data_IF_092377314749
#
_entry.id   IF_092377314749
#
_cell.length_a   1.000
_cell.length_b   1.000
_cell.length_c   1.000
_cell.angle_alpha   90.00
_cell.angle_beta   90.00
_cell.angle_gamma   90.00
#
_symmetry.space_group_name_H-M   'P 1'
#
loop_
_entity.id
_entity.type
_entity.pdbx_description
1 polymer ?
#
# COMPACT_ATOMS: atom_id res chain seq x y z
N UNK A 1 60.68 3.86 32.85
CA UNK A 1 61.04 3.73 31.55
C UNK A 1 60.39 3.98 30.16
N UNK A 2 60.16 4.88 29.76
CA UNK A 2 60.95 5.13 28.72
C UNK A 2 60.91 4.78 26.88
N UNK A 3 60.01 5.82 26.46
CA UNK A 3 60.23 5.66 24.72
C UNK A 3 59.23 4.56 24.24
N UNK A 4 59.30 4.66 22.86
CA UNK A 4 58.93 5.81 22.12
C UNK A 4 57.95 5.32 20.95
N UNK A 5 57.35 6.70 20.40
CA UNK A 5 57.40 7.39 19.12
C UNK A 5 57.66 6.74 18.02
N UNK A 6 57.05 6.89 16.85
CA UNK A 6 57.18 7.44 15.70
C UNK A 6 56.24 7.17 14.84
N UNK A 7 55.18 8.15 14.39
CA UNK A 7 54.68 9.06 13.36
C UNK A 7 56.10 8.75 11.84
N UNK A 8 54.86 9.05 11.25
CA UNK A 8 55.10 9.19 10.05
C UNK A 8 54.00 8.70 8.89
N UNK A 9 52.77 9.65 8.48
CA UNK A 9 53.16 10.72 7.31
C UNK A 9 52.46 10.69 6.04
N UNK A 10 51.36 11.26 5.67
CA UNK A 10 51.12 11.49 4.44
C UNK A 10 51.01 10.52 2.94
N UNK A 11 50.14 10.70 2.39
CA UNK A 11 50.05 11.94 1.52
C UNK A 11 48.15 11.92 0.90
N UNK A 12 47.67 13.38 0.81
CA UNK A 12 46.50 13.85 0.04
C UNK A 12 47.32 13.85 -1.28
N UNK A 13 45.81 13.30 -2.32
CA UNK A 13 46.17 13.96 -4.01
C UNK A 13 44.69 14.13 -4.27
N UNK A 14 44.16 15.46 -4.11
CA UNK A 14 43.72 15.94 -4.84
C UNK A 14 43.79 16.35 -6.42
N UNK A 15 42.74 16.37 -6.84
CA UNK A 15 42.76 16.62 -8.24
C UNK A 15 41.19 17.00 -8.53
N UNK A 16 41.05 18.15 -8.54
CA UNK A 16 40.66 19.65 -9.91
C UNK A 16 40.32 19.17 -10.61
N UNK A 17 39.40 19.51 -10.77
CA UNK A 17 38.69 20.65 -11.92
C UNK A 17 38.95 21.29 -13.04
N UNK A 18 37.87 21.25 -14.07
CA UNK A 18 38.34 22.21 -14.73
C UNK A 18 38.29 21.62 -16.32
N UNK A 19 38.06 22.08 -17.79
CA UNK A 19 37.51 23.21 -18.16
C UNK A 19 37.27 22.53 -19.61
N UNK A 20 35.94 23.33 -20.15
CA UNK A 20 36.13 24.00 -20.95
C UNK A 20 35.04 23.90 -22.08
N UNK A 21 34.15 25.25 -21.97
CA UNK A 21 33.30 25.54 -23.14
C UNK A 21 34.47 26.14 -24.33
N UNK A 22 33.59 26.31 -25.54
CA UNK A 22 34.06 26.97 -26.71
C UNK A 22 33.41 26.37 -27.77
N UNK A 23 33.03 27.07 -28.57
CA UNK A 23 33.17 28.31 -29.65
C UNK A 23 31.99 28.04 -30.69
N UNK A 24 31.05 28.36 -31.38
CA UNK A 24 31.00 29.64 -32.40
C UNK A 24 30.58 29.06 -33.44
N UNK A 25 29.49 29.62 -33.58
CA UNK A 25 29.15 30.95 -34.88
C UNK A 25 29.07 30.76 -36.08
N UNK A 26 28.06 31.43 -36.61
CA UNK A 26 27.68 32.19 -38.09
C UNK A 26 26.93 30.60 -38.93
N UNK A 27 25.53 31.18 -39.45
CA UNK A 27 25.43 32.44 -39.95
C UNK A 27 24.87 32.61 -41.45
N UNK A 28 23.70 32.05 -41.53
CA UNK A 28 23.08 32.64 -43.72
C UNK A 28 21.95 32.92 -43.74
N UNK A 29 21.83 34.10 -44.08
CA UNK A 29 20.46 34.59 -44.97
C UNK A 29 19.82 33.96 -45.75
N UNK A 30 19.08 33.09 -45.74
CA UNK A 30 18.11 32.93 -47.54
C UNK A 30 17.17 33.45 -47.53
N UNK A 31 16.22 34.22 -48.00
CA UNK A 31 14.72 35.21 -48.80
C UNK A 31 14.39 33.79 -49.24
N UNK A 32 12.93 33.81 -49.18
CA UNK A 32 12.07 33.88 -49.93
C UNK A 32 11.51 32.13 -49.84
N UNK A 33 10.15 32.75 -49.40
CA UNK A 33 8.87 32.31 -50.47
C UNK A 33 7.39 31.62 -49.02
N UNK A 34 6.63 32.70 -49.66
CA UNK A 34 5.38 32.32 -49.03
C UNK A 34 4.78 30.94 -49.56
N UNK A 35 5.08 29.74 -48.99
CA UNK A 35 3.79 29.20 -48.58
C UNK A 35 2.72 28.74 -48.04
N UNK A 36 1.83 28.59 -48.98
CA UNK A 36 0.81 28.68 -48.47
C UNK A 36 0.48 27.25 -47.23
N UNK A 37 0.52 27.34 -45.68
CA UNK A 37 0.56 26.61 -44.66
C UNK A 37 -1.49 25.63 -45.03
N UNK A 38 -1.71 25.00 -45.88
CA UNK A 38 -2.68 24.85 -45.54
C UNK A 38 -2.89 23.63 -44.02
N UNK A 39 -3.86 24.54 -43.53
CA UNK A 39 -3.77 23.88 -42.05
C UNK A 39 -4.53 22.53 -42.27
N UNK A 40 -3.72 21.01 -41.93
CA UNK A 40 -3.97 19.46 -41.85
C UNK A 40 -4.79 19.97 -40.76
N UNK A 41 -6.16 20.03 -40.02
CA UNK A 41 -6.73 19.77 -38.96
C UNK A 41 -7.08 17.98 -38.59
N UNK A 42 -6.00 17.78 -37.79
CA UNK A 42 -5.55 16.55 -37.57
C UNK A 42 -7.14 16.01 -36.45
N UNK A 43 -7.55 15.02 -37.23
CA UNK A 43 -8.67 14.48 -37.00
C UNK A 43 -8.27 13.93 -36.15
N UNK A 44 -9.00 13.72 -34.61
CA UNK A 44 -8.50 13.43 -33.41
C UNK A 44 -8.92 11.92 -33.38
N UNK A 45 -7.65 10.86 -33.31
CA UNK A 45 -8.06 9.66 -33.13
C UNK A 45 -9.10 8.95 -32.35
N UNK A 46 -10.24 8.44 -32.99
CA UNK A 46 -11.13 7.52 -32.36
C UNK A 46 -10.64 7.07 -31.52
N UNK A 47 -10.88 6.91 -30.23
CA UNK A 47 -10.61 6.37 -29.05
C UNK A 47 -10.76 4.56 -29.56
N UNK A 48 -10.28 3.99 -29.80
CA UNK A 48 -10.44 2.65 -30.10
C UNK A 48 -11.30 2.10 -28.55
N UNK A 49 -12.34 1.82 -28.47
CA UNK A 49 -12.90 1.14 -28.25
C UNK A 49 -12.42 -0.30 -28.01
N UNK A 50 -11.50 -0.85 -26.86
CA UNK A 50 -11.38 -2.04 -27.08
C UNK A 50 -12.34 -2.72 -26.24
N UNK A 51 -13.81 -3.71 -26.71
CA UNK A 51 -14.07 -4.17 -26.03
C UNK A 51 -13.57 -5.24 -25.42
N UNK A 52 -13.63 -4.70 -24.03
CA UNK A 52 -13.64 -5.26 -22.70
C UNK A 52 -14.03 -6.45 -22.37
N UNK A 53 -14.10 -7.20 -23.53
CA UNK A 53 -14.85 -8.59 -23.44
C UNK A 53 -13.66 -9.88 -22.69
N UNK A 54 -13.20 -10.17 -21.47
CA UNK A 54 -12.57 -10.51 -21.04
C UNK A 54 -11.40 -10.13 -19.76
N UNK A 55 -11.47 -8.98 -19.90
CA UNK A 55 -10.66 -8.12 -18.59
C UNK A 55 -10.92 -9.54 -16.94
N UNK A 56 -10.41 -9.71 -16.39
CA UNK A 56 -10.59 -10.06 -14.82
C UNK A 56 -11.23 -8.97 -14.07
N UNK A 57 -12.05 -8.63 -13.53
CA UNK A 57 -12.41 -7.76 -12.44
C UNK A 57 -11.52 -7.19 -11.88
N UNK A 58 -10.84 -7.68 -11.05
CA UNK A 58 -9.77 -7.53 -10.31
C UNK A 58 -8.22 -7.83 -10.60
N UNK A 59 -7.42 -7.07 -10.51
CA UNK A 59 -5.85 -7.33 -10.47
C UNK A 59 -4.89 -7.27 -9.42
N UNK A 60 -3.72 -7.87 -9.38
CA UNK A 60 -2.70 -7.11 -7.82
C UNK A 60 -2.16 -5.77 -8.80
N UNK A 61 -2.57 -5.48 -7.34
CA UNK A 61 -2.01 -4.10 -6.94
C UNK A 61 -0.48 -3.70 -7.37
N UNK A 62 0.47 -3.08 -8.18
CA UNK A 62 2.24 -2.85 -8.02
C UNK A 62 2.50 -2.67 -6.24
N UNK A 63 3.48 -2.96 -5.87
CA UNK A 63 3.97 -2.52 -4.52
C UNK A 63 4.57 -1.10 -4.80
N UNK A 64 3.59 -0.18 -3.79
CA UNK A 64 4.60 1.29 -3.82
C UNK A 64 5.84 1.49 -4.05
N UNK A 65 6.65 0.51 -3.42
CA UNK A 65 8.07 0.15 -3.07
C UNK A 65 9.01 -0.81 -3.61
N UNK A 66 10.40 -0.93 -3.68
CA UNK A 66 11.34 -2.08 -3.46
C UNK A 66 10.42 -3.49 -2.01
N UNK A 67 10.59 -4.67 -2.64
CA UNK A 67 10.03 -5.35 -1.62
C UNK A 67 11.12 -5.48 -0.64
N UNK A 68 12.64 -4.88 -0.26
CA UNK A 68 13.79 -4.94 0.64
C UNK A 68 13.40 -3.29 1.30
N UNK A 69 12.25 -2.38 1.25
CA UNK A 69 12.79 -1.13 1.61
C UNK A 69 12.07 -1.10 3.02
N UNK A 70 11.19 -2.33 3.56
CA UNK A 70 10.94 -2.31 4.70
C UNK A 70 11.83 -3.14 5.50
N UNK A 71 12.46 -3.53 4.98
CA UNK A 71 14.29 -4.18 6.10
C UNK A 71 14.50 -2.99 7.29
N UNK A 72 15.20 -3.42 8.44
CA UNK A 72 14.91 -5.11 8.87
C UNK A 72 13.66 -5.29 9.62
N UNK A 73 12.36 -4.16 9.79
CA UNK A 73 11.37 -4.53 10.42
C UNK A 73 10.23 -5.71 9.55
N UNK A 74 9.99 -5.75 8.18
CA UNK A 74 9.69 -7.08 7.56
C UNK A 74 10.91 -7.14 6.10
N UNK A 75 11.09 -8.50 6.42
CA UNK A 75 12.38 -9.36 5.52
C UNK A 75 11.70 -9.71 4.05
N UNK A 76 12.38 -9.03 2.62
CA UNK A 76 12.15 -9.09 1.58
C UNK A 76 11.81 -10.38 1.02
N UNK A 77 11.88 -11.36 1.73
CA UNK A 77 10.96 -12.62 1.21
C UNK A 77 10.01 -12.94 1.73
N UNK A 78 9.91 -11.94 2.95
CA UNK A 78 8.46 -12.49 3.38
C UNK A 78 7.55 -11.52 2.50
N UNK A 79 7.97 -10.31 1.84
CA UNK A 79 7.29 -9.16 0.96
C UNK A 79 6.99 -10.07 -0.26
N UNK A 80 8.07 -10.38 -0.83
CA UNK A 80 7.98 -11.18 -1.90
C UNK A 80 7.01 -12.65 -2.24
N UNK A 81 6.48 -13.13 -1.09
CA UNK A 81 5.83 -13.89 -1.33
C UNK A 81 4.04 -13.23 -0.77
N UNK A 82 4.36 -12.47 -0.06
CA UNK A 82 3.33 -12.01 0.65
C UNK A 82 2.63 -11.35 -0.24
N UNK A 83 3.04 -10.53 -1.61
CA UNK A 83 2.40 -9.69 -2.41
C UNK A 83 2.59 -10.77 -3.90
N UNK A 84 3.10 -11.37 -3.71
CA UNK A 84 3.36 -12.06 -5.34
C UNK A 84 2.99 -13.32 -5.24
N UNK A 85 2.91 -14.05 -4.20
CA UNK A 85 2.16 -15.42 -4.05
C UNK A 85 0.62 -15.55 -3.34
N UNK A 86 0.33 -14.64 -2.24
CA UNK A 86 -0.32 -14.91 -1.05
C UNK A 86 -2.21 -14.03 -1.76
N UNK A 87 -0.95 -12.65 -2.30
CA UNK A 87 -2.11 -11.78 -2.69
C UNK A 87 -2.81 -12.29 -4.34
N UNK A 88 -1.79 -12.40 -5.04
CA UNK A 88 -1.96 -12.99 -6.45
C UNK A 88 -3.05 -14.08 -6.30
N UNK A 89 -2.69 -14.81 -5.01
CA UNK A 89 -3.56 -16.16 -5.63
C UNK A 89 -5.29 -15.49 -4.53
N UNK A 90 -5.05 -14.75 -3.71
CA UNK A 90 -6.75 -13.85 -3.67
C UNK A 90 -7.25 -13.54 -5.11
N UNK A 91 -6.61 -12.68 -5.22
CA UNK A 91 -6.97 -11.93 -6.65
C UNK A 91 -7.37 -13.61 -7.71
N UNK A 92 -6.98 -14.04 -8.13
CA UNK A 92 -7.09 -14.54 -9.63
C UNK A 92 -8.28 -15.90 -8.63
N UNK A 93 -8.71 -16.38 -7.38
CA UNK A 93 -9.46 -17.07 -6.86
C UNK A 93 -10.58 -15.87 -6.83
N UNK A 94 -10.67 -15.13 -6.54
CA UNK A 94 -11.91 -13.96 -6.25
C UNK A 94 -12.24 -13.87 -7.92
N UNK A 95 -11.60 -13.69 -8.72
CA UNK A 95 -11.98 -13.88 -10.55
C UNK A 95 -12.14 -14.69 -11.07
N UNK A 96 -11.85 -15.90 -10.21
CA UNK A 96 -12.31 -17.33 -10.75
C UNK A 96 -13.88 -17.34 -10.31
N UNK A 97 -14.05 -16.79 -9.09
CA UNK A 97 -15.47 -17.07 -8.59
C UNK A 97 -16.23 -16.53 -9.90
N UNK A 98 -16.10 -15.22 -9.77
CA UNK A 98 -17.08 -14.17 -10.55
C UNK A 98 -17.07 -14.50 -12.35
N UNK A 99 -16.40 -15.32 -12.87
CA UNK A 99 -16.01 -15.72 -13.92
C UNK A 99 -17.36 -16.15 -14.52
N UNK A 100 -18.23 -16.97 -14.19
CA UNK A 100 -19.84 -17.14 -14.53
C UNK A 100 -21.17 -16.17 -13.62
N UNK A 101 -20.17 -15.65 -13.73
CA UNK A 101 -21.34 -13.84 -12.50
C UNK A 101 -21.12 -12.43 -13.36
N UNK A 102 -21.63 -12.40 -14.90
CA UNK A 102 -21.32 -11.16 -15.73
C UNK A 102 -21.73 -9.73 -14.60
N UNK A 103 -22.94 -9.93 -13.80
CA UNK A 103 -23.70 -9.01 -13.71
C UNK A 103 -22.85 -8.43 -11.72
N UNK A 104 -22.55 -9.81 -11.12
CA UNK A 104 -21.40 -9.37 -10.17
C UNK A 104 -20.02 -8.76 -10.64
N UNK A 105 -19.93 -9.29 -11.54
CA UNK A 105 -18.14 -8.85 -11.81
C UNK A 105 -18.41 -7.10 -12.52
N UNK A 106 -19.57 -6.66 -12.68
CA UNK A 106 -19.87 -5.23 -12.82
C UNK A 106 -19.28 -4.46 -11.38
N UNK A 107 -19.75 -5.31 -10.79
CA UNK A 107 -19.48 -3.98 -8.76
C UNK A 107 -18.18 -3.72 -8.58
N UNK A 108 -18.04 -2.86 -7.85
CA UNK A 108 -16.80 -2.72 -7.25
C UNK A 108 -17.18 -3.73 -5.87
N UNK A 109 -15.26 -4.20 -5.21
CA UNK A 109 -15.35 -4.88 -4.23
C UNK A 109 -15.97 -4.05 -3.33
N UNK A 110 -16.01 -2.97 -2.65
CA UNK A 110 -16.91 -2.30 -1.52
C UNK A 110 -18.30 -3.00 -1.85
N UNK A 111 -18.84 -3.04 -3.35
CA UNK A 111 -20.22 -3.16 -3.19
C UNK A 111 -20.59 -4.63 -2.98
N UNK A 112 -19.61 -5.19 -3.19
CA UNK A 112 -19.42 -7.02 -3.39
C UNK A 112 -19.42 -7.51 -1.57
N UNK A 113 -18.55 -6.65 -0.83
CA UNK A 113 -18.50 -7.22 0.43
C UNK A 113 -19.14 -6.55 1.12
N UNK A 114 -20.30 -5.11 1.08
CA UNK A 114 -21.32 -5.15 1.75
C UNK A 114 -22.08 -6.09 1.95
N UNK A 115 -23.24 -5.47 3.62
CA UNK A 115 -23.82 -6.32 4.56
C UNK A 115 -23.53 -7.30 4.25
N UNK A 116 -22.65 -7.94 4.42
CA UNK A 116 -22.08 -9.58 4.89
C UNK A 116 -22.07 -10.26 3.28
N UNK A 117 -21.82 -9.63 2.31
CA UNK A 117 -22.20 -10.13 0.71
C UNK A 117 -23.14 -10.25 0.53
N UNK A 118 -24.40 -9.17 1.11
CA UNK A 118 -26.02 -10.03 0.74
C UNK A 118 -26.00 -9.79 -0.96
N UNK A 119 -25.56 -9.10 -1.61
CA UNK A 119 -25.86 -9.62 -3.06
C UNK A 119 -24.91 -10.79 -3.94
N UNK A 120 -24.27 -11.39 -3.45
CA UNK A 120 -23.79 -12.63 -3.56
C UNK A 120 -24.36 -13.80 -3.24
N UNK A 121 -24.96 -14.80 -4.17
CA UNK A 121 -25.47 -16.33 -4.17
C UNK A 121 -24.67 -17.15 -3.23
N UNK A 122 -26.07 -17.93 -2.62
CA UNK A 122 -25.33 -18.45 -1.60
C UNK A 122 -24.00 -19.66 -1.72
N UNK A 123 -23.83 -20.08 -3.05
CA UNK A 123 -23.12 -21.05 -3.54
C UNK A 123 -21.74 -20.38 -3.02
N UNK A 124 -21.36 -19.31 -3.76
CA UNK A 124 -19.99 -18.76 -4.10
C UNK A 124 -19.64 -17.06 -3.11
N UNK A 125 -20.67 -17.02 -2.48
CA UNK A 125 -20.44 -16.04 -0.69
C UNK A 125 -18.95 -16.65 0.03
N UNK A 126 -19.10 -17.72 0.40
CA UNK A 126 -18.10 -18.32 1.08
C UNK A 126 -16.67 -17.86 0.72
N UNK A 127 -16.57 -18.22 -0.35
CA UNK A 127 -15.19 -18.34 -1.44
C UNK A 127 -15.14 -17.19 -1.54
N UNK A 128 -15.90 -16.23 -2.08
CA UNK A 128 -15.57 -15.04 -2.37
C UNK A 128 -15.50 -13.81 -1.40
N UNK A 129 -16.17 -14.11 0.22
CA UNK A 129 -15.77 -13.81 1.07
C UNK A 129 -14.04 -13.82 1.67
N UNK A 130 -13.83 -14.86 1.55
CA UNK A 130 -12.23 -15.18 1.61
C UNK A 130 -11.50 -14.55 0.57
N UNK A 131 -11.39 -14.03 -0.44
CA UNK A 131 -10.74 -13.96 -1.78
C UNK A 131 -10.85 -12.97 -1.81
N UNK A 132 -12.02 -12.29 -1.85
CA UNK A 132 -12.27 -10.52 -2.40
C UNK A 132 -11.83 -10.26 -1.04
N UNK A 133 -12.20 -10.56 0.26
CA UNK A 133 -11.73 -10.12 1.48
C UNK A 133 -10.65 -10.17 1.28
N UNK A 134 -9.47 -11.16 0.65
CA UNK A 134 -7.85 -10.89 0.90
C UNK A 134 -7.13 -10.50 0.25
N UNK A 135 -8.16 -9.99 -1.02
CA UNK A 135 -7.59 -9.24 -2.35
C UNK A 135 -7.69 -7.47 -1.61
N UNK A 136 -9.13 -7.13 -0.78
CA UNK A 136 -9.35 -5.84 -0.61
C UNK A 136 -8.31 -6.01 0.84
N UNK A 137 -8.24 -6.27 1.70
CA UNK A 137 -7.44 -6.27 2.48
C UNK A 137 -6.24 -6.00 2.07
N UNK A 138 -5.50 -7.04 1.42
CA UNK A 138 -4.38 -6.47 0.98
C UNK A 138 -3.70 -5.37 0.36
N UNK A 139 -4.57 -5.03 -0.99
CA UNK A 139 -4.93 -3.59 -1.62
C UNK A 139 -4.56 -2.46 -0.59
N UNK A 140 -5.42 -2.42 0.75
CA UNK A 140 -5.72 -1.56 1.29
C UNK A 140 -3.94 -1.73 2.41
N UNK A 141 -3.43 -2.43 2.24
CA UNK A 141 -2.13 -2.92 3.26
C UNK A 141 -1.11 -2.39 3.11
N UNK A 142 -0.80 -2.57 1.08
CA UNK A 142 0.60 -1.90 0.57
C UNK A 142 0.83 -0.63 0.99
N UNK A 143 -0.06 0.35 0.58
CA UNK A 143 -0.05 1.64 0.76
C UNK A 143 0.30 2.10 2.46
N UNK A 144 -0.15 1.38 2.96
CA UNK A 144 0.18 1.54 4.43
C UNK A 144 1.63 1.14 4.90
N UNK A 145 2.51 0.97 4.34
CA UNK A 145 4.01 0.23 4.55
C UNK A 145 4.69 1.11 4.02
N UNK A 146 5.47 1.76 4.42
CA UNK A 146 6.54 2.33 4.04
C UNK A 146 8.04 2.43 4.79
N UNK A 147 9.34 2.91 4.03
CA UNK A 147 10.55 2.65 5.20
C UNK A 147 10.02 4.45 5.98
N UNK A 148 11.31 4.18 7.13
CA UNK A 148 10.71 5.39 7.71
C UNK A 148 10.96 6.48 7.34
N UNK A 149 9.97 7.65 7.72
CA UNK A 149 9.61 8.71 6.18
C UNK A 149 9.15 9.70 7.24
N UNK A 150 9.48 11.30 6.92
CA UNK A 150 9.17 12.07 8.14
C UNK A 150 7.60 12.08 8.02
N UNK A 151 7.40 12.25 9.13
CA UNK A 151 5.57 12.55 9.49
C UNK A 151 5.08 14.01 10.08
N UNK A 152 4.17 14.30 9.02
CA UNK A 152 3.80 15.69 10.16
C UNK A 152 2.22 15.06 10.62
N UNK A 153 2.31 15.51 11.77
CA UNK A 153 0.81 14.96 12.43
C UNK A 153 -0.35 15.58 12.17
N UNK A 154 -1.44 15.34 11.74
CA UNK A 154 -2.53 15.82 11.06
C UNK A 154 -3.57 15.18 12.35
N UNK A 155 -4.89 15.62 11.45
CA UNK A 155 -6.57 15.12 12.39
C UNK A 155 -6.35 13.88 12.63
N UNK A 156 -5.73 12.87 11.93
CA UNK A 156 -5.95 11.57 12.32
C UNK A 156 -5.12 11.71 14.36
N UNK A 157 -3.94 12.21 14.39
CA UNK A 157 -3.39 12.16 15.72
C UNK A 157 -4.19 12.81 16.68
N UNK A 158 -4.68 14.25 16.46
CA UNK A 158 -5.59 14.52 17.34
C UNK A 158 -6.94 13.83 17.80
N UNK A 159 -7.37 13.25 16.67
CA UNK A 159 -8.48 12.55 17.06
C UNK A 159 -8.45 10.99 17.60
N UNK A 160 -7.19 10.55 17.51
CA UNK A 160 -6.25 9.61 18.73
C UNK A 160 -5.69 9.90 19.68
N UNK A 161 -5.73 10.54 19.50
CA UNK A 161 -5.57 11.48 21.30
C UNK A 161 -7.05 11.56 22.09
N UNK A 162 -7.73 12.17 21.53
CA UNK A 162 -8.98 12.14 22.02
C UNK A 162 -9.59 11.07 22.15
N UNK A 163 -9.63 10.58 21.44
CA UNK A 163 -10.56 8.68 21.68
C UNK A 163 -9.58 8.03 22.43
N UNK A 164 -8.18 7.69 22.60
CA UNK A 164 -7.85 6.85 23.63
C UNK A 164 -7.07 7.57 24.10
N UNK A 165 -7.16 9.01 24.36
CA UNK A 165 -6.24 9.29 25.83
C UNK A 165 -4.71 10.02 25.32
N UNK A 166 -4.26 8.89 24.67
CA UNK A 166 -2.44 9.07 23.97
C UNK A 166 -1.93 8.37 22.73
N UNK A 167 -1.53 8.57 22.06
CA UNK A 167 -0.60 7.68 20.84
C UNK A 167 -0.62 6.58 21.36
N UNK A 168 0.46 6.36 22.60
CA UNK A 168 0.81 5.08 23.26
C UNK A 168 -0.10 4.09 23.65
N UNK A 169 -1.64 4.97 24.06
CA UNK A 169 -2.53 4.26 24.69
C UNK A 169 -3.45 3.51 23.64
N UNK A 170 -2.90 4.09 21.88
CA UNK A 170 -4.10 3.79 21.12
C UNK A 170 -3.16 2.73 20.88
N UNK A 171 -1.22 2.53 20.60
CA UNK A 171 -1.05 1.76 20.08
C UNK A 171 -0.88 0.29 20.82
N UNK A 172 -1.11 0.68 22.48
CA UNK A 172 -1.18 -0.47 23.39
C UNK A 172 -2.78 -1.64 22.96
N UNK A 173 -3.71 -0.78 23.04
CA UNK A 173 -4.92 -0.68 22.67
C UNK A 173 -4.90 -1.76 20.70
N UNK A 174 -4.31 -1.19 20.33
CA UNK A 174 -4.25 -2.01 18.78
C UNK A 174 -2.86 -3.16 19.19
N UNK A 175 -2.06 -3.46 19.83
CA UNK A 175 -1.23 -4.11 19.95
C UNK A 175 -2.09 -5.25 21.02
N UNK A 176 -3.13 -5.15 21.44
CA UNK A 176 -4.12 -6.24 22.23
C UNK A 176 -4.72 -6.70 21.26
N UNK A 177 -5.77 -6.03 20.70
CA UNK A 177 -6.26 -6.47 19.26
C UNK A 177 -5.40 -7.74 18.73
N UNK A 178 -4.43 -6.49 18.14
CA UNK A 178 -3.58 -7.89 17.05
C UNK A 178 -2.59 -9.27 17.86
N UNK A 179 -2.02 -9.16 18.82
CA UNK A 179 -2.15 -10.14 19.62
C UNK A 179 -3.15 -11.40 20.66
N UNK A 180 -3.91 -10.54 20.45
CA UNK A 180 -5.53 -11.41 21.30
C UNK A 180 -5.98 -12.18 20.04
N UNK A 181 -6.23 -11.79 18.41
CA UNK A 181 -6.56 -12.55 17.45
C UNK A 181 -6.31 -14.09 17.91
N UNK A 182 -6.87 -14.38 18.40
CA UNK A 182 -6.59 -16.35 17.56
C UNK A 182 -6.46 -16.60 16.43
N UNK A 183 -5.37 -16.97 15.87
CA UNK A 183 -5.13 -17.66 14.39
C UNK A 183 -5.23 -16.77 13.98
N UNK A 184 -5.72 -17.14 12.51
CA UNK A 184 -5.53 -15.94 11.40
C UNK A 184 -6.63 -15.40 11.30
N UNK A 185 -5.78 -13.91 10.98
CA UNK A 185 -6.58 -12.72 10.86
C UNK A 185 -5.68 -11.26 10.27
N UNK A 186 -6.91 -9.94 10.88
CA UNK A 186 -6.18 -8.80 11.23
C UNK A 186 -6.37 -8.04 12.68
N UNK A 187 -6.10 -7.11 12.88
CA UNK A 187 -5.96 -6.10 13.51
C UNK A 187 -6.37 -4.49 12.62
N UNK A 188 -7.50 -3.87 13.08
CA UNK A 188 -7.87 -2.84 12.51
C UNK A 188 -7.66 -1.69 13.60
N UNK A 189 -7.93 -0.14 12.97
CA UNK A 189 -8.04 1.03 13.23
C UNK A 189 -9.27 1.20 12.33
N UNK A 190 -10.48 1.55 12.57
CA UNK A 190 -11.62 2.27 11.65
C UNK A 190 -12.37 3.42 12.47
N UNK A 191 -12.82 3.66 11.40
CA UNK A 191 -14.43 4.41 11.85
C UNK A 191 -15.28 4.08 11.51
N UNK A 192 -16.32 3.98 12.26
CA UNK A 192 -17.35 3.73 13.05
C UNK A 192 -18.33 4.50 13.59
N UNK A 193 -19.64 4.36 13.28
CA UNK A 193 -20.50 5.38 13.37
C UNK A 193 -20.02 6.97 14.17
N UNK A 194 -19.13 7.77 12.87
CA UNK A 194 -18.18 8.61 13.34
C UNK A 194 -17.52 8.71 14.18
N UNK A 195 -16.72 7.22 15.12
CA UNK A 195 -16.13 7.19 16.05
C UNK A 195 -14.47 6.27 15.44
N UNK A 196 -13.78 6.49 15.94
CA UNK A 196 -12.57 5.92 16.05
C UNK A 196 -12.43 4.18 16.96
N UNK A 197 -12.27 3.24 16.25
CA UNK A 197 -12.62 2.24 16.91
C UNK A 197 -11.24 1.08 16.60
N UNK A 198 -10.82 0.43 17.59
CA UNK A 198 -9.90 -0.73 17.31
C UNK A 198 -10.20 -1.95 17.33
N UNK A 199 -10.45 -2.57 16.02
CA UNK A 199 -11.32 -3.83 16.32
C UNK A 199 -10.30 -5.06 15.83
N UNK A 200 -10.56 -6.72 15.43
CA UNK A 200 -9.80 -7.79 14.81
C UNK A 200 -11.10 -8.32 14.03
N UNK A 201 -11.06 -9.26 13.12
CA UNK A 201 -11.50 -9.95 12.50
C UNK A 201 -10.91 -11.38 12.18
N UNK A 202 -11.38 -11.82 11.92
CA UNK A 202 -11.14 -13.71 11.31
C UNK A 202 -10.32 -13.54 9.60
N UNK A 203 -9.44 -14.30 9.92
CA UNK A 203 -9.61 -14.99 8.31
C UNK A 203 -9.35 -13.11 7.40
N UNK A 204 -9.81 -13.44 6.29
CA UNK A 204 -9.83 -12.36 5.67
C UNK A 204 -11.49 -11.39 5.45
N UNK A 205 -12.03 -11.86 6.87
CA UNK A 205 -13.05 -10.58 6.96
C UNK A 205 -12.64 -9.45 7.27
N UNK A 206 -13.21 -8.50 6.45
CA UNK A 206 -12.73 -7.17 6.24
C UNK A 206 -13.87 -6.02 6.78
N UNK A 207 -13.35 -5.04 7.66
CA UNK A 207 -14.60 -4.12 8.29
C UNK A 207 -15.34 -3.63 7.00
N UNK A 208 -14.78 -3.20 6.28
CA UNK A 208 -15.58 -3.06 4.73
C UNK A 208 -17.57 -4.13 4.93
N UNK A 209 -17.28 -5.04 5.36
CA UNK A 209 -18.50 -6.10 5.46
C UNK A 209 -19.43 -5.62 6.09
N UNK A 210 -19.05 -5.17 7.22
CA UNK A 210 -20.12 -4.47 8.49
C UNK A 210 -19.97 -3.28 8.45
N UNK A 211 -19.60 -2.43 7.16
CA UNK A 211 -20.32 -1.03 6.90
C UNK A 211 -18.88 0.01 7.76
N UNK A 212 -18.34 -0.46 8.73
CA UNK A 212 -16.79 0.12 9.01
C UNK A 212 -15.84 0.52 8.12
N UNK A 213 -15.16 2.08 8.25
CA UNK A 213 -14.29 2.40 7.00
C UNK A 213 -12.76 1.67 7.83
N UNK A 214 -11.89 1.25 6.94
CA UNK A 214 -10.45 0.99 7.73
C UNK A 214 -9.95 2.42 7.57
N UNK A 215 -8.98 2.36 8.57
CA UNK A 215 -7.84 3.40 8.73
C UNK A 215 -6.53 3.18 8.94
N UNK A 216 -5.93 1.73 9.37
CA UNK A 216 -5.11 1.38 9.84
C UNK A 216 -5.17 -0.14 9.45
N UNK A 217 -4.74 -0.78 9.14
CA UNK A 217 -4.90 -2.38 9.04
C UNK A 217 -3.57 -3.29 9.28
N UNK A 218 -3.30 -4.32 9.87
CA UNK A 218 -1.96 -5.05 10.28
C UNK A 218 -2.51 -6.10 9.85
N UNK A 219 -1.76 -7.20 8.86
CA UNK A 219 -1.92 -8.69 8.73
C UNK A 219 -1.55 -9.08 9.70
N UNK A 220 -2.16 -9.91 10.53
CA UNK A 220 -1.44 -10.84 11.45
C UNK A 220 -1.80 -12.73 11.33
N UNK A 221 -1.96 -12.81 9.92
CA UNK A 221 -1.81 -13.92 9.64
C UNK A 221 -0.29 -14.72 9.76
N UNK A 222 0.07 -15.78 10.11
CA UNK A 222 1.55 -16.14 9.94
C UNK A 222 2.77 -15.99 8.94
N UNK A 223 1.66 -15.62 7.87
CA UNK A 223 2.74 -15.96 6.48
C UNK A 223 3.01 -14.07 6.53
N UNK A 224 2.19 -13.28 7.22
CA UNK A 224 2.89 -11.84 6.87
C UNK A 224 4.14 -11.58 7.91
N UNK A 225 4.56 -12.59 9.09
CA UNK A 225 5.76 -12.58 9.75
C UNK A 225 7.00 -13.61 9.83
N UNK A 226 5.97 -15.18 9.82
CA UNK A 226 6.59 -15.82 10.35
C UNK A 226 8.59 -15.90 9.69
N UNK A 227 8.68 -15.55 8.72
CA UNK A 227 10.00 -16.22 8.29
C UNK A 227 11.07 -15.45 8.92
N UNK A 228 10.45 -13.89 9.61
CA UNK A 228 11.46 -13.48 10.48
C UNK A 228 11.32 -13.35 11.82
N UNK A 229 10.04 -13.61 11.92
CA UNK A 229 9.75 -13.43 13.54
C UNK A 229 8.83 -14.88 14.35
N UNK A 230 9.03 -16.18 13.47
CA UNK A 230 8.22 -17.24 14.22
C UNK A 230 6.72 -17.03 14.60
N UNK A 231 7.31 -17.33 15.55
CA UNK A 231 5.90 -17.31 16.70
C UNK A 231 5.83 -16.29 17.90
N UNK A 232 7.45 -14.84 17.49
CA UNK A 232 7.34 -13.99 18.15
C UNK A 232 6.13 -12.84 17.55
N UNK A 233 4.92 -13.04 17.62
CA UNK A 233 3.68 -11.69 16.29
C UNK A 233 3.69 -10.54 17.39
N UNK A 234 4.23 -10.71 18.52
CA UNK A 234 4.14 -9.44 19.08
C UNK A 234 5.50 -8.38 19.00
N UNK A 235 6.75 -9.19 19.03
CA UNK A 235 7.58 -8.54 18.13
C UNK A 235 7.13 -7.57 16.47
N UNK A 236 6.84 -8.67 15.72
CA UNK A 236 5.80 -7.83 14.47
C UNK A 236 5.18 -6.73 14.45
N UNK A 237 4.20 -6.77 15.66
CA UNK A 237 2.97 -6.02 16.02
C UNK A 237 4.21 -4.65 16.19
N UNK A 238 4.81 -4.79 17.52
CA UNK A 238 5.99 -3.98 17.64
C UNK A 238 6.73 -2.88 16.88
N UNK A 239 7.22 -4.07 15.96
CA UNK A 239 7.37 -3.64 14.41
C UNK A 239 6.98 -2.63 13.53
N UNK A 240 5.70 -3.41 13.41
CA UNK A 240 4.47 -2.59 12.42
C UNK A 240 5.22 -0.95 12.66
N UNK A 241 5.11 -0.80 13.64
CA UNK A 241 4.86 0.96 13.76
C UNK A 241 5.92 1.74 13.15
N UNK A 242 7.15 0.82 13.04
CA UNK A 242 8.86 1.89 11.97
C UNK A 242 8.53 1.90 10.73
N UNK A 243 7.39 1.07 10.27
CA UNK A 243 7.05 1.06 8.91
C UNK A 243 5.76 1.07 8.38
N UNK A 244 4.97 1.92 9.97
CA UNK A 244 3.51 2.59 8.72
C UNK A 244 3.86 3.84 9.05
N UNK A 245 2.97 3.72 7.63
CA UNK A 245 3.24 4.88 6.56
C UNK A 245 1.90 5.82 7.22
N UNK A 246 2.44 6.50 8.17
CA UNK A 246 1.43 7.65 8.80
C UNK A 246 0.61 8.39 7.83
N UNK A 247 1.60 9.32 6.75
CA UNK A 247 0.49 10.27 6.00
C UNK A 247 -0.21 9.07 5.23
N UNK A 248 -0.28 8.15 4.84
CA UNK A 248 -1.31 7.35 4.05
C UNK A 248 -2.54 7.06 5.11
N UNK A 249 -2.11 6.66 6.19
CA UNK A 249 -3.30 6.54 7.09
C UNK A 249 -4.34 8.12 7.89
N UNK A 250 -3.42 9.19 7.62
CA UNK A 250 -4.11 10.35 7.58
C UNK A 250 -4.97 10.64 6.22
N UNK A 251 -4.53 10.17 4.78
CA UNK A 251 -5.10 10.12 4.03
C UNK A 251 -6.72 8.83 3.70
N UNK A 252 -6.92 8.03 4.53
CA UNK A 252 -7.29 6.70 5.19
C UNK A 252 -8.37 7.47 6.03
N UNK A 253 -8.00 8.04 6.48
CA UNK A 253 -8.79 8.95 8.29
C UNK A 253 -9.74 9.81 7.37
N UNK A 254 -9.14 10.85 6.59
CA UNK A 254 -10.16 12.38 5.84
C UNK A 254 -11.10 11.50 5.28
N UNK A 255 -10.82 9.80 4.34
CA UNK A 255 -11.57 9.39 3.30
C UNK A 255 -12.53 8.58 4.56
N UNK A 256 -12.11 8.10 5.41
CA UNK A 256 -13.45 7.14 6.34
C UNK A 256 -14.35 8.53 6.54
N UNK A 257 -13.77 9.53 6.95
CA UNK A 257 -14.63 10.82 7.54
C UNK A 257 -15.58 11.40 7.15
N UNK A 258 -15.29 11.66 5.29
CA UNK A 258 -16.00 11.92 4.12
C UNK A 258 -17.83 11.41 3.94
N UNK A 259 -17.03 9.84 3.94
CA UNK A 259 -17.92 9.12 3.66
C UNK A 259 -19.26 8.63 4.71
#
# INVERSE_FOLDING_TARGET
MVRGMNSSDSSLHSISRRSALKTLSAGLLALGTLGKLSASSARPAAAVAVDSVGAAPFSLPPLPYATDALEPHIDARTMEIHHGKHHQAYVNNANKLLADQPALAELSAEELLADELAKVPASIRTGLRNNLGGHVNHAFFWPLLAAPADYRPGKLREALVAEFGSLDEFQAAFAKAATGRFGSGWAWLVVRDGKLVVESTANQDSPLMTGAKPVIGLDVWEHAYYLHYQNRRADYVKAFWSVLNWNQAEVNYAAARAA
#
